data_IF_488966212611
#
_entry.id   IF_488966212611
#
_cell.length_a   1.000
_cell.length_b   1.000
_cell.length_c   1.000
_cell.angle_alpha   90.00
_cell.angle_beta   90.00
_cell.angle_gamma   90.00
#
_symmetry.space_group_name_H-M   'P 1'
#
loop_
_entity.id
_entity.type
_entity.pdbx_description
1 polymer ?
#
# COMPACT_ATOMS: atom_id res chain seq x y z
N UNK A 1 1.97 8.97 20.76
CA UNK A 1 2.65 9.78 20.09
C UNK A 1 2.12 9.73 18.20
N UNK A 2 1.34 10.44 18.51
CA UNK A 2 0.80 11.09 17.15
C UNK A 2 2.38 11.54 15.97
N UNK A 3 2.30 10.67 15.12
CA UNK A 3 3.33 11.24 14.16
C UNK A 3 3.27 12.68 13.63
N UNK A 4 4.02 13.41 13.57
CA UNK A 4 4.29 14.76 13.07
C UNK A 4 3.23 15.21 11.52
N UNK A 5 2.59 14.28 11.17
CA UNK A 5 1.73 14.51 9.96
C UNK A 5 0.17 13.90 10.25
N UNK A 6 -0.08 13.44 11.90
CA UNK A 6 -1.42 13.20 12.05
C UNK A 6 -1.29 11.43 12.06
N UNK A 7 -1.98 10.33 11.90
CA UNK A 7 -2.59 9.50 11.96
C UNK A 7 -2.86 9.12 10.42
N UNK A 8 -2.49 7.98 10.33
CA UNK A 8 -2.16 7.72 8.61
C UNK A 8 -3.81 7.30 7.78
N UNK A 9 -4.75 7.42 8.95
CA UNK A 9 -5.86 6.82 8.42
C UNK A 9 -6.80 8.41 7.97
N UNK A 10 -6.00 9.81 8.53
CA UNK A 10 -6.72 11.10 8.13
C UNK A 10 -5.87 11.78 7.00
N UNK A 11 -4.99 11.07 6.51
CA UNK A 11 -4.06 11.58 5.41
C UNK A 11 -5.00 12.27 4.07
N UNK A 12 -4.62 12.94 3.71
CA UNK A 12 -5.45 13.52 2.49
C UNK A 12 -4.43 12.68 0.91
N UNK A 13 -4.90 12.61 0.61
CA UNK A 13 -4.69 10.77 -0.49
C UNK A 13 -5.29 11.77 -2.06
N UNK A 14 -5.91 12.41 -1.84
CA UNK A 14 -6.99 13.03 -2.95
C UNK A 14 -5.41 13.83 -4.26
N UNK A 15 -4.79 14.04 -4.10
CA UNK A 15 -3.72 14.43 -4.67
C UNK A 15 -2.63 13.22 -4.92
N UNK A 16 -2.54 12.14 -4.54
CA UNK A 16 -1.89 11.16 -4.68
C UNK A 16 -2.17 10.33 -6.12
N UNK A 17 -1.31 9.95 -6.98
CA UNK A 17 -1.30 9.53 -8.63
C UNK A 17 -0.33 8.23 -8.54
N UNK A 18 0.35 8.05 -8.07
CA UNK A 18 1.39 7.03 -7.43
C UNK A 18 1.52 6.79 -6.14
N UNK A 19 0.80 5.04 -5.98
CA UNK A 19 1.17 4.58 -4.48
C UNK A 19 1.82 3.25 -4.61
N UNK A 20 2.86 3.53 -5.50
CA UNK A 20 3.38 2.10 -5.85
C UNK A 20 4.89 1.77 -4.42
N UNK A 21 4.73 0.84 -4.16
CA UNK A 21 5.68 0.18 -3.24
C UNK A 21 5.47 1.08 -1.89
N UNK A 22 4.37 1.47 -1.19
CA UNK A 22 4.00 1.95 -0.31
C UNK A 22 4.07 1.75 1.46
N UNK A 23 4.01 0.39 0.96
CA UNK A 23 3.86 -0.61 2.19
C UNK A 23 4.47 -1.97 1.84
N UNK A 24 5.27 -2.24 0.78
CA UNK A 24 6.50 -3.10 0.49
C UNK A 24 7.01 -3.24 1.69
N UNK A 25 6.95 -4.99 2.38
CA UNK A 25 7.01 -5.78 3.19
C UNK A 25 9.01 -6.21 3.27
N UNK A 26 9.50 -6.34 1.98
CA UNK A 26 10.88 -7.40 1.37
C UNK A 26 11.87 -6.59 1.90
N UNK A 27 12.86 -6.84 3.29
CA UNK A 27 14.00 -6.33 3.14
C UNK A 27 15.21 -7.66 2.32
N UNK A 28 15.57 -7.08 1.39
CA UNK A 28 16.57 -8.25 0.69
C UNK A 28 18.22 -6.92 0.27
N UNK A 29 18.71 -5.91 1.47
CA UNK A 29 19.47 -5.11 1.05
C UNK A 29 21.25 -5.67 1.14
N UNK A 30 21.92 -5.90 0.44
CA UNK A 30 22.73 -6.68 0.17
C UNK A 30 23.88 -6.02 -0.79
N UNK A 31 23.88 -4.20 -0.89
CA UNK A 31 24.71 -3.51 -1.61
C UNK A 31 25.03 -3.11 -1.02
N UNK A 32 26.37 -1.98 -0.70
CA UNK A 32 26.43 -0.72 -0.18
C UNK A 32 25.68 0.45 -1.14
N UNK A 33 25.89 0.24 -2.52
CA UNK A 33 25.53 1.16 -3.30
C UNK A 33 24.49 0.92 -4.50
N UNK A 34 23.61 0.24 -4.20
CA UNK A 34 22.80 -0.31 -5.22
C UNK A 34 21.05 0.55 -5.11
N UNK A 35 20.49 0.37 -6.03
CA UNK A 35 18.91 1.21 -6.11
C UNK A 35 18.32 -0.06 -5.06
N UNK A 36 18.41 0.31 -4.00
CA UNK A 36 17.60 -0.35 -3.55
C UNK A 36 15.58 -0.05 -3.49
N UNK A 37 15.15 -0.63 -3.96
CA UNK A 37 13.58 -0.30 -3.86
C UNK A 37 13.48 -0.89 -2.31
N UNK A 38 13.90 -0.51 -1.42
CA UNK A 38 14.04 -0.96 0.22
C UNK A 38 12.48 -1.04 0.82
N UNK A 39 11.94 -1.94 0.68
CA UNK A 39 10.83 -2.22 1.24
C UNK A 39 10.68 -2.51 2.67
N UNK A 40 10.52 -1.76 3.56
CA UNK A 40 10.20 -1.12 4.72
C UNK A 40 9.87 -2.75 5.66
N UNK A 41 10.39 -3.18 6.47
CA UNK A 41 10.08 -4.07 7.51
C UNK A 41 9.15 -3.74 7.97
N UNK A 42 8.80 -2.61 8.58
CA UNK A 42 7.68 -2.17 9.63
C UNK A 42 6.10 -2.12 8.54
N UNK A 43 6.52 -2.51 7.35
CA UNK A 43 5.00 -2.57 6.32
C UNK A 43 4.83 -3.84 6.21
N UNK A 44 5.67 -5.30 7.04
CA UNK A 44 5.56 -6.59 7.02
C UNK A 44 4.19 -6.81 8.07
N UNK A 45 4.34 -5.55 9.37
CA UNK A 45 3.76 -5.31 10.14
C UNK A 45 2.31 -4.42 10.20
N UNK A 46 2.43 -3.87 8.88
CA UNK A 46 1.34 -2.74 8.83
C UNK A 46 -0.07 -3.50 9.01
N UNK A 47 -0.85 -2.92 9.74
CA UNK A 47 -2.33 -3.26 9.25
C UNK A 47 -2.85 -2.18 9.93
N UNK A 48 -2.88 -0.84 9.44
CA UNK A 48 -3.80 0.30 9.94
C UNK A 48 -4.65 0.57 9.24
N UNK A 49 -5.87 1.30 9.52
CA UNK A 49 -7.27 1.45 8.83
C UNK A 49 -7.09 2.63 7.90
N UNK A 50 -6.85 2.34 6.54
CA UNK A 50 -6.59 3.74 5.05
C UNK A 50 -7.87 3.37 3.88
N UNK A 51 -9.32 2.79 5.12
CA UNK A 51 -10.54 2.70 3.84
C UNK A 51 -10.88 3.83 3.67
N UNK A 52 -10.53 4.77 4.24
CA UNK A 52 -11.24 6.17 4.03
C UNK A 52 -10.42 7.14 3.53
N UNK A 53 -9.29 6.48 2.63
CA UNK A 53 -8.01 6.98 1.57
C UNK A 53 -9.09 7.55 -0.19
N UNK A 54 -9.31 8.55 0.19
CA UNK A 54 -9.59 9.08 -1.93
C UNK A 54 -8.21 8.38 -2.74
N UNK A 55 -8.47 7.31 -3.33
CA UNK A 55 -7.68 6.94 -4.62
C UNK A 55 -8.40 7.15 -6.06
N UNK A 56 -8.79 7.34 -6.28
CA UNK A 56 -9.74 8.42 -7.59
C UNK A 56 -8.54 8.92 -8.35
N UNK A 57 -7.98 9.49 -7.96
CA UNK A 57 -6.74 10.41 -8.70
C UNK A 57 -5.34 9.35 -9.29
N UNK A 58 -5.30 7.92 -8.49
CA UNK A 58 -4.54 7.36 -8.38
C UNK A 58 -3.98 6.52 -9.90
N UNK A 59 -2.54 6.34 -10.41
CA UNK A 59 -3.04 5.81 -11.61
C UNK A 59 -1.59 4.48 -11.50
N UNK A 60 -1.09 4.28 -10.66
CA UNK A 60 -0.50 2.70 -10.45
C UNK A 60 -0.23 2.47 -8.60
N UNK A 61 -0.53 1.28 -8.52
CA UNK A 61 -0.44 0.41 -7.53
C UNK A 61 0.39 -0.27 -7.44
N UNK A 62 1.43 -0.50 -8.23
CA UNK A 62 2.42 -1.44 -8.45
C UNK A 62 3.19 -1.74 -6.87
N UNK A 63 3.20 -3.45 -6.22
CA UNK A 63 3.98 -3.90 -5.36
C UNK A 63 3.34 -3.17 -4.00
N UNK A 64 2.14 -2.47 -3.93
CA UNK A 64 1.99 -1.26 -2.71
C UNK A 64 1.64 -2.32 -1.63
N UNK A 65 1.46 -3.30 -1.67
CA UNK A 65 1.49 -4.37 -0.16
C UNK A 65 2.13 -5.54 -0.25
N UNK A 66 3.58 -5.48 -1.56
CA UNK A 66 4.20 -6.62 -1.38
C UNK A 66 4.86 -7.19 -0.30
N UNK A 67 4.53 -8.32 0.35
CA UNK A 67 5.19 -8.76 1.45
C UNK A 67 4.58 -8.22 2.75
N UNK A 68 3.28 -7.02 2.95
CA UNK A 68 2.70 -6.63 3.99
C UNK A 68 1.56 -7.79 4.59
N UNK A 69 2.50 -8.73 5.41
CA UNK A 69 1.90 -9.76 5.57
C UNK A 69 0.80 -10.33 6.22
N UNK A 70 1.04 -8.74 7.18
CA UNK A 70 -0.03 -8.18 8.46
C UNK A 70 -1.42 -7.88 7.95
N UNK A 71 -1.52 -7.11 6.40
CA UNK A 71 -2.16 -6.07 6.25
C UNK A 71 -3.92 -7.12 5.47
N UNK A 72 -4.64 -6.85 6.47
CA UNK A 72 -6.22 -7.30 6.20
C UNK A 72 -7.08 -6.60 6.22
N UNK A 73 -6.97 -5.21 6.42
CA UNK A 73 -8.28 -4.35 6.50
C UNK A 73 -9.10 -3.57 5.14
N UNK A 74 -10.08 -3.67 5.04
CA UNK A 74 -11.10 -3.43 3.98
C UNK A 74 -10.75 -2.32 3.03
N UNK A 75 -10.44 -2.77 1.90
CA UNK A 75 -9.99 -1.42 0.88
C UNK A 75 -11.18 -1.69 0.01
N UNK A 76 -12.39 -2.38 -0.18
CA UNK A 76 -13.49 -2.73 -0.82
C UNK A 76 -14.03 -1.13 -1.92
N UNK A 77 -13.81 -0.06 -0.83
CA UNK A 77 -14.40 0.90 -1.19
C UNK A 77 -13.51 1.77 -1.78
N UNK A 78 -12.29 1.71 -2.04
CA UNK A 78 -11.01 2.24 -3.26
C UNK A 78 -12.08 2.29 -4.63
N UNK A 79 -11.99 3.63 -5.25
CA UNK A 79 -12.04 3.95 -6.39
C UNK A 79 -10.35 3.63 -7.58
N UNK A 80 -10.84 2.69 -8.19
CA UNK A 80 -9.73 2.09 -9.29
C UNK A 80 -9.64 2.41 -10.54
N UNK A 81 -10.55 2.87 -10.89
CA UNK A 81 -11.38 2.94 -12.35
C UNK A 81 -9.70 3.84 -12.99
N UNK A 82 -8.99 4.34 -12.16
CA UNK A 82 -7.85 5.67 -13.23
C UNK A 82 -6.46 4.20 -13.14
N UNK A 83 -6.33 3.22 -12.47
CA UNK A 83 -5.24 2.93 -11.90
C UNK A 83 -4.58 1.81 -13.11
N UNK A 84 -3.86 1.62 -13.90
CA UNK A 84 -3.24 1.08 -14.88
C UNK A 84 -2.02 0.08 -14.39
N UNK A 85 -1.37 0.14 -13.55
CA UNK A 85 -0.93 -1.07 -12.93
C UNK A 85 -0.95 -0.96 -11.37
N UNK A 86 -0.65 -2.58 -11.53
CA UNK A 86 -0.98 -3.08 -9.87
C UNK A 86 -0.50 -4.55 -9.98
N UNK A 87 0.53 -4.62 -10.27
CA UNK A 87 1.48 -5.77 -10.56
C UNK A 87 2.21 -5.97 -8.87
N UNK A 88 2.15 -7.27 -8.87
CA UNK A 88 2.29 -7.75 -6.89
C UNK A 88 1.73 -7.03 -6.19
N UNK A 89 0.66 -6.30 -6.74
CA UNK A 89 0.05 -5.49 -5.52
C UNK A 89 -0.40 -6.21 -3.52
N UNK A 90 -0.73 -7.82 -3.83
CA UNK A 90 -0.93 -8.50 -3.20
C UNK A 90 -0.35 -9.66 -2.72
N UNK A 91 0.62 -9.65 -3.92
CA UNK A 91 2.04 -10.65 -3.33
C UNK A 91 2.53 -11.14 -2.01
N UNK A 92 2.20 -11.81 -1.69
CA UNK A 92 3.26 -12.46 -0.76
C UNK A 92 2.55 -11.70 0.97
N UNK A 93 1.03 -10.61 0.66
CA UNK A 93 0.20 -10.19 1.53
C UNK A 93 -0.81 -11.25 1.96
N UNK A 94 -0.33 -11.94 3.09
CA UNK A 94 -0.90 -13.65 3.22
C UNK A 94 -1.78 -13.88 3.95
N UNK A 95 -2.15 -12.69 5.05
CA UNK A 95 -3.12 -12.18 5.55
C UNK A 95 -4.24 -11.76 5.02
N UNK A 96 -4.17 -10.98 4.05
CA UNK A 96 -5.10 -10.09 3.01
C UNK A 96 -6.33 -11.15 2.42
N UNK A 97 -7.34 -10.91 3.11
CA UNK A 97 -8.43 -11.59 2.54
C UNK A 97 -10.15 -10.69 2.40
N UNK A 98 -10.00 -9.36 2.04
CA UNK A 98 -11.22 -8.44 2.03
C UNK A 98 -11.66 -8.96 0.68
N UNK A 99 -12.99 -8.43 0.60
CA UNK A 99 -13.82 -8.45 -0.73
C UNK A 99 -13.11 -6.92 -1.23
N UNK A 100 -13.04 -7.19 -2.76
CA UNK A 100 -11.88 -6.60 -4.00
C UNK A 100 -13.91 -6.23 -4.77
N UNK A 101 -14.56 -7.27 -4.90
CA UNK A 101 -15.28 -6.95 -6.17
C UNK A 101 -16.09 -5.90 -6.38
N UNK A 102 -16.28 -4.43 -5.53
CA UNK A 102 -16.76 -3.45 -5.63
C UNK A 102 -15.64 -2.25 -6.42
N UNK A 103 -14.62 -2.81 -6.53
CA UNK A 103 -13.55 -2.23 -7.37
C UNK A 103 -13.91 -2.07 -8.98
N UNK A 104 -14.30 -1.00 -8.70
CA UNK A 104 -14.56 0.19 -10.43
C UNK A 104 -13.49 0.99 -10.93
#
# INVERSE_FOLDING_TARGET
>A
AEAAYGHISTWETSAVTDMSYLFCGYSYCSCSNCWCSDCDSAAASFNEDISAWDTSGVTTMDRMFFYASSFNRDIGAWAVHNVKYMSQMFALASAFNQDIGGWA
#
